data_IF_505544770590
#
_entry.id   IF_505544770590
#
_cell.length_a   1.000
_cell.length_b   1.000
_cell.length_c   1.000
_cell.angle_alpha   90.00
_cell.angle_beta   90.00
_cell.angle_gamma   90.00
#
_symmetry.space_group_name_H-M   'P 1'
#
loop_
_entity.id
_entity.type
_entity.pdbx_description
1 polymer ?
#
# COMPACT_ATOMS: atom_id res chain seq x y z
N UNK A 1 -18.60 -26.07 -4.55
CA UNK A 1 -18.27 -27.48 -3.96
C UNK A 1 -17.00 -27.83 -3.44
N UNK A 2 -16.68 -27.62 -1.78
CA UNK A 2 -15.49 -27.95 -1.81
C UNK A 2 -15.70 -28.58 -0.34
N UNK A 3 -16.28 -29.95 -0.01
CA UNK A 3 -16.15 -30.37 0.89
C UNK A 3 -14.66 -31.57 1.04
N UNK A 4 -13.97 -30.84 1.55
CA UNK A 4 -12.57 -32.00 2.04
C UNK A 4 -12.90 -31.78 3.50
N UNK A 5 -13.39 -32.74 3.91
CA UNK A 5 -13.48 -33.82 5.63
C UNK A 5 -11.72 -33.96 5.50
N UNK A 6 -10.62 -33.29 5.40
CA UNK A 6 -9.71 -33.64 6.29
C UNK A 6 -9.92 -34.57 7.71
N UNK A 7 -9.52 -36.04 7.32
CA UNK A 7 -9.81 -37.15 8.12
C UNK A 7 -9.01 -36.78 9.04
N UNK A 8 -9.16 -36.85 10.69
CA UNK A 8 -8.31 -36.74 11.40
C UNK A 8 -7.13 -37.85 11.75
N UNK A 9 -6.07 -37.14 11.04
CA UNK A 9 -4.69 -37.80 11.63
C UNK A 9 -4.16 -37.28 12.86
N UNK A 10 -4.10 -39.13 13.44
CA UNK A 10 -3.88 -39.47 14.83
C UNK A 10 -4.40 -38.79 16.18
N UNK A 11 -4.47 -39.41 17.12
CA UNK A 11 -4.79 -39.04 18.49
C UNK A 11 -3.91 -38.46 18.88
N UNK A 12 -3.59 -37.13 18.62
CA UNK A 12 -2.82 -36.30 19.03
C UNK A 12 -3.39 -35.26 19.94
N UNK A 13 -2.83 -35.57 21.65
CA UNK A 13 -3.80 -35.07 22.57
C UNK A 13 -3.46 -33.38 22.46
N UNK A 14 -4.61 -32.49 21.78
CA UNK A 14 -4.80 -31.47 21.60
C UNK A 14 -4.66 -30.43 22.67
N UNK A 15 -4.26 -30.77 23.58
CA UNK A 15 -3.98 -29.81 24.51
C UNK A 15 -2.39 -29.72 25.18
N UNK A 16 -1.76 -30.91 24.04
CA UNK A 16 -0.61 -30.50 24.35
C UNK A 16 -0.03 -29.48 23.13
N UNK A 17 -0.88 -29.05 21.99
CA UNK A 17 -0.56 -28.69 20.70
C UNK A 17 0.06 -27.31 21.19
N UNK A 18 1.26 -26.50 20.74
CA UNK A 18 1.60 -24.88 20.91
C UNK A 18 0.72 -23.93 20.96
N UNK A 19 -0.14 -24.33 18.94
CA UNK A 19 -0.69 -23.32 19.07
C UNK A 19 -2.49 -22.90 19.94
N UNK A 20 -2.93 -24.74 20.25
CA UNK A 20 -4.28 -24.79 20.82
C UNK A 20 -3.92 -24.03 22.39
N UNK A 21 -2.90 -24.40 22.88
CA UNK A 21 -2.15 -23.72 24.14
C UNK A 21 -2.61 -22.40 24.16
N UNK A 22 -1.98 -21.60 23.46
CA UNK A 22 -2.24 -20.08 23.27
C UNK A 22 -3.31 -19.64 23.10
N UNK A 23 -3.89 -20.35 22.11
CA UNK A 23 -5.62 -20.18 22.83
C UNK A 23 -6.22 -19.88 23.66
N UNK A 24 -6.07 -21.22 24.53
CA UNK A 24 -6.73 -21.12 25.73
C UNK A 24 -5.96 -20.73 27.08
N UNK A 25 -4.69 -20.32 26.61
CA UNK A 25 -4.67 -18.93 27.56
C UNK A 25 -5.16 -17.71 27.44
N UNK A 26 -6.01 -17.83 26.27
CA UNK A 26 -6.85 -16.34 26.61
C UNK A 26 -8.18 -16.33 27.15
N UNK A 27 -8.29 -17.53 27.68
CA UNK A 27 -10.07 -18.40 28.20
C UNK A 27 -9.87 -18.26 29.47
N UNK A 28 -10.72 -18.61 30.58
CA UNK A 28 -10.98 -18.54 31.61
C UNK A 28 -10.99 -20.46 31.99
N UNK A 29 -9.79 -20.68 33.03
CA UNK A 29 -9.63 -22.14 33.13
C UNK A 29 -10.68 -22.98 32.85
N UNK A 30 -11.82 -22.53 32.92
CA UNK A 30 -13.04 -23.62 34.12
C UNK A 30 -13.90 -23.52 32.29
N UNK A 31 -13.64 -22.82 31.55
CA UNK A 31 -14.20 -22.72 30.19
C UNK A 31 -13.08 -23.30 29.48
N UNK A 32 -11.91 -23.28 29.09
CA UNK A 32 -11.01 -23.92 28.60
C UNK A 32 -11.11 -25.59 28.82
N UNK A 33 -11.32 -25.96 30.14
CA UNK A 33 -11.55 -27.22 30.97
C UNK A 33 -13.14 -28.79 29.97
N UNK A 34 -13.70 -27.66 29.43
CA UNK A 34 -14.80 -27.96 28.80
C UNK A 34 -14.61 -27.92 27.62
N UNK A 35 -13.20 -27.80 26.87
CA UNK A 35 -13.59 -28.05 25.18
C UNK A 35 -12.89 -29.63 25.16
N UNK A 36 -13.38 -30.45 24.06
CA UNK A 36 -13.25 -31.81 23.72
C UNK A 36 -11.93 -31.92 22.22
N UNK A 37 -11.18 -32.33 22.20
CA UNK A 37 -10.38 -32.64 21.46
C UNK A 37 -11.21 -32.34 19.68
N UNK A 38 -12.08 -32.66 19.41
CA UNK A 38 -12.68 -32.84 18.43
C UNK A 38 -13.32 -31.38 17.81
N UNK A 39 -13.66 -30.46 19.01
CA UNK A 39 -13.83 -28.77 18.88
C UNK A 39 -12.25 -28.35 19.00
N UNK A 40 -11.50 -28.28 19.93
CA UNK A 40 -9.86 -27.51 19.20
C UNK A 40 -9.70 -28.01 18.31
N UNK A 41 -9.34 -29.09 17.66
CA UNK A 41 -9.10 -29.29 16.25
C UNK A 41 -9.80 -28.68 15.42
N UNK A 42 -10.97 -28.74 15.36
CA UNK A 42 -11.86 -27.86 14.52
C UNK A 42 -11.84 -26.12 14.44
N UNK A 43 -11.45 -25.83 15.97
CA UNK A 43 -11.04 -24.20 16.27
C UNK A 43 -9.49 -23.98 15.74
N UNK A 44 -8.77 -25.37 15.51
CA UNK A 44 -7.15 -24.82 15.21
C UNK A 44 -7.84 -24.51 13.33
N UNK A 45 -8.24 -25.91 13.01
CA UNK A 45 -8.73 -25.64 11.64
C UNK A 45 -9.09 -24.13 11.11
N UNK A 46 -10.36 -23.62 11.35
CA UNK A 46 -10.67 -22.47 11.28
C UNK A 46 -9.67 -21.17 11.59
N UNK A 47 -9.11 -21.13 12.36
CA UNK A 47 -8.11 -20.04 12.84
C UNK A 47 -7.08 -20.32 11.85
N UNK A 48 -6.42 -21.31 11.05
CA UNK A 48 -5.21 -21.36 9.99
C UNK A 48 -6.17 -20.95 8.77
N UNK A 49 -6.98 -21.52 8.48
CA UNK A 49 -7.86 -21.13 7.59
C UNK A 49 -7.97 -19.31 7.49
N UNK A 50 -8.32 -18.79 8.25
CA UNK A 50 -8.37 -17.22 8.29
C UNK A 50 -7.21 -17.14 8.39
N UNK A 51 -5.66 -17.04 8.45
CA UNK A 51 -4.29 -16.55 8.51
C UNK A 51 -4.18 -16.70 6.93
N UNK A 52 -4.55 -17.98 6.64
CA UNK A 52 -3.39 -18.46 5.28
C UNK A 52 -4.67 -17.45 4.42
N UNK A 53 -5.66 -17.11 4.57
CA UNK A 53 -6.79 -16.49 3.91
C UNK A 53 -6.60 -15.07 3.63
N UNK A 54 -5.76 -14.48 4.66
CA UNK A 54 -5.69 -12.89 4.97
C UNK A 54 -4.19 -12.66 3.91
N UNK A 55 -4.00 -12.38 2.75
CA UNK A 55 -3.28 -11.80 2.06
C UNK A 55 -2.57 -10.39 2.47
N UNK A 56 -3.38 -9.75 3.13
CA UNK A 56 -3.07 -8.61 3.63
C UNK A 56 -1.27 -8.40 4.22
N UNK A 57 -0.76 -6.92 3.56
CA UNK A 57 0.17 -6.89 3.97
C UNK A 57 -0.48 -5.36 5.09
N UNK A 58 0.07 -5.70 6.11
CA UNK A 58 -0.47 -4.12 7.56
C UNK A 58 1.20 -4.23 7.92
N UNK A 59 1.18 -2.74 7.13
CA UNK A 59 2.61 -2.14 7.88
C UNK A 59 2.30 -1.08 8.13
N UNK A 60 2.81 -1.33 9.98
CA UNK A 60 2.35 0.28 10.93
C UNK A 60 3.80 0.73 11.45
N UNK A 61 3.77 2.19 10.62
CA UNK A 61 4.81 2.72 11.04
C UNK A 61 4.49 4.02 11.79
N UNK A 62 5.13 3.85 12.86
CA UNK A 62 4.87 4.81 14.11
C UNK A 62 6.39 6.09 13.69
N UNK A 63 5.99 7.04 13.37
CA UNK A 63 6.90 8.14 12.85
C UNK A 63 6.65 9.25 14.42
N UNK A 64 7.52 9.62 15.41
CA UNK A 64 7.99 10.55 16.41
C UNK A 64 7.87 11.37 15.73
N UNK A 65 6.76 12.72 16.14
CA UNK A 65 7.25 14.31 15.88
C UNK A 65 7.16 15.06 16.42
N UNK A 66 8.18 15.73 16.95
CA UNK A 66 7.96 16.39 18.67
C UNK A 66 7.84 15.67 19.49
N UNK A 67 6.27 16.39 19.55
CA UNK A 67 5.84 15.97 21.05
C UNK A 67 5.09 15.09 21.01
N UNK A 68 4.17 14.77 19.93
CA UNK A 68 3.16 13.56 19.18
C UNK A 68 4.07 12.19 18.54
N UNK A 69 3.10 11.16 18.54
CA UNK A 69 3.21 9.91 17.97
C UNK A 69 2.62 9.78 16.99
N UNK A 70 2.71 9.97 15.65
CA UNK A 70 2.20 9.55 14.50
C UNK A 70 2.21 8.37 13.82
N UNK A 71 1.02 7.62 13.73
CA UNK A 71 0.84 6.66 13.46
C UNK A 71 0.44 6.07 11.83
N UNK A 72 1.53 6.18 10.96
CA UNK A 72 0.86 5.39 9.12
C UNK A 72 0.86 3.85 9.30
N UNK A 73 -0.50 3.33 8.94
CA UNK A 73 -1.12 2.34 8.78
C UNK A 73 -1.47 1.73 7.13
N UNK A 74 -0.59 1.21 6.64
CA UNK A 74 -0.65 0.67 5.34
C UNK A 74 -1.24 -0.45 4.76
N UNK A 75 -2.63 -0.54 5.12
CA UNK A 75 -3.24 -2.10 4.51
C UNK A 75 -3.05 -1.42 2.89
N UNK A 76 -2.72 -3.24 2.46
CA UNK A 76 -2.55 -3.58 1.42
C UNK A 76 -3.01 -4.85 1.32
N UNK A 77 -4.12 -4.76 0.30
CA UNK A 77 -4.66 -6.72 -0.06
C UNK A 77 -5.37 -6.63 -1.14
N UNK A 78 -5.65 -8.08 -1.51
CA UNK A 78 -6.86 -8.25 -2.29
C UNK A 78 -8.18 -7.59 -2.08
N UNK A 79 -8.78 -7.07 -2.92
CA UNK A 79 -10.22 -6.57 -2.61
C UNK A 79 -11.13 -7.31 -3.05
N UNK A 80 -11.64 -8.09 -1.79
CA UNK A 80 -12.63 -8.81 -1.59
C UNK A 80 -14.09 -8.38 -1.44
N UNK A 81 -14.57 -6.94 -1.43
CA UNK A 81 -16.31 -6.45 -1.19
C UNK A 81 -16.41 -6.99 -2.57
N UNK A 82 -17.88 -7.22 -2.75
CA UNK A 82 -18.85 -7.23 -4.14
C UNK A 82 -18.40 -6.23 -5.00
N UNK A 83 -18.41 -6.04 -5.99
CA UNK A 83 -18.62 -4.95 -6.95
C UNK A 83 -19.83 -4.85 -7.19
N UNK A 84 -20.84 -4.44 -6.83
CA UNK A 84 -21.67 -3.38 -5.95
C UNK A 84 -21.32 -2.42 -5.15
N UNK A 85 -20.41 -2.81 -4.74
CA UNK A 85 -20.01 -1.76 -3.51
C UNK A 85 -19.24 -0.97 -3.76
N UNK A 86 -17.88 -1.07 -4.80
CA UNK A 86 -17.07 -0.85 -5.60
C UNK A 86 -17.48 0.09 -6.62
N UNK A 87 -18.76 -0.29 -7.33
CA UNK A 87 -19.70 1.01 -8.13
C UNK A 87 -19.92 2.22 -6.93
N UNK A 88 -20.09 1.67 -6.19
CA UNK A 88 -20.76 3.21 -4.88
C UNK A 88 -19.87 3.45 -4.46
N UNK A 89 -18.22 2.79 -4.21
CA UNK A 89 -17.02 3.61 -3.50
C UNK A 89 -16.83 5.39 -5.02
N UNK A 90 -17.22 6.27 -3.86
CA UNK A 90 -17.03 7.43 -4.80
C UNK A 90 -15.54 7.81 -4.93
N UNK A 91 -14.93 7.52 -5.68
CA UNK A 91 -14.44 7.78 -6.99
C UNK A 91 -14.98 7.76 -7.70
N UNK A 92 -15.60 9.12 -7.77
CA UNK A 92 -16.07 9.52 -8.74
C UNK A 92 -14.64 10.45 -8.91
N UNK A 93 -13.75 10.52 -9.81
CA UNK A 93 -12.92 10.77 -10.74
C UNK A 93 -13.88 12.14 -10.72
N UNK A 94 -12.92 13.07 -10.16
CA UNK A 94 -13.66 14.55 -10.37
C UNK A 94 -13.24 14.89 -11.48
N UNK A 95 -14.35 15.74 -12.34
CA UNK A 95 -14.27 15.66 -13.90
C UNK A 95 -13.10 15.68 -14.47
N UNK A 96 -12.44 14.76 -15.24
CA UNK A 96 -11.00 14.76 -15.78
C UNK A 96 -10.51 16.18 -15.89
N UNK A 97 -11.49 17.71 -16.41
CA UNK A 97 -11.38 19.02 -16.49
C UNK A 97 -10.79 19.51 -15.43
N UNK A 98 -11.39 19.61 -14.62
CA UNK A 98 -10.89 20.31 -12.96
C UNK A 98 -9.49 19.42 -12.74
N UNK A 99 -9.25 18.49 -12.85
CA UNK A 99 -8.14 17.53 -12.30
C UNK A 99 -7.10 17.55 -13.34
N UNK A 100 -7.22 18.08 -14.89
CA UNK A 100 -5.96 18.60 -15.71
C UNK A 100 -5.83 20.05 -15.50
N UNK A 101 -6.55 20.76 -15.07
CA UNK A 101 -6.15 22.27 -14.90
C UNK A 101 -5.77 22.43 -13.45
N UNK A 102 -5.65 21.67 -12.42
CA UNK A 102 -4.88 21.82 -11.72
C UNK A 102 -3.47 20.89 -11.60
N UNK A 103 -3.62 19.92 -12.25
CA UNK A 103 -2.30 19.38 -13.19
C UNK A 103 -1.26 19.88 -13.71
N UNK A 104 -1.95 20.81 -14.55
CA UNK A 104 -0.89 22.06 -15.07
C UNK A 104 -1.15 23.27 -14.78
N UNK A 105 -1.37 23.39 -13.58
CA UNK A 105 -1.20 24.31 -12.81
C UNK A 105 0.01 24.50 -11.71
N UNK A 106 0.17 22.95 -11.24
CA UNK A 106 1.42 22.39 -10.14
C UNK A 106 2.42 22.16 -11.55
N UNK A 107 2.58 21.99 -12.40
CA UNK A 107 3.78 21.55 -13.39
C UNK A 107 4.14 23.27 -13.85
N UNK A 108 3.15 24.07 -14.56
CA UNK A 108 3.60 25.24 -14.66
C UNK A 108 4.09 26.11 -13.10
N UNK A 109 3.64 25.96 -12.26
CA UNK A 109 4.23 26.38 -10.76
C UNK A 109 5.56 26.07 -10.87
N UNK A 110 5.94 24.71 -10.86
CA UNK A 110 7.43 24.22 -10.63
C UNK A 110 8.45 24.64 -11.85
N UNK A 111 8.10 24.78 -13.06
CA UNK A 111 8.79 25.54 -14.27
C UNK A 111 9.24 26.64 -13.99
N UNK A 112 7.95 27.55 -13.87
CA UNK A 112 8.33 29.05 -13.03
C UNK A 112 9.21 29.43 -12.33
N UNK A 113 9.14 28.35 -10.78
CA UNK A 113 9.77 28.31 -9.59
C UNK A 113 11.59 28.05 -10.10
N UNK A 114 11.84 26.68 -11.07
CA UNK A 114 12.86 26.79 -11.67
C UNK A 114 13.83 27.82 -12.26
N UNK A 115 12.96 28.37 -13.39
CA UNK A 115 13.52 29.29 -14.13
C UNK A 115 13.71 30.85 -13.36
N UNK A 116 13.26 30.85 -11.90
CA UNK A 116 13.13 32.40 -11.11
C UNK A 116 14.65 31.82 -10.55
N UNK A 117 14.67 30.32 -10.46
CA UNK A 117 15.97 29.92 -9.18
C UNK A 117 17.07 30.04 -10.11
N UNK A 118 17.06 29.30 -11.53
CA UNK A 118 17.81 29.40 -12.91
C UNK A 118 19.06 30.68 -13.06
N UNK A 119 17.84 31.29 -13.14
CA UNK A 119 18.05 33.07 -13.66
C UNK A 119 18.76 33.77 -12.95
N UNK A 120 18.98 33.69 -11.26
CA UNK A 120 19.28 33.80 -10.42
C UNK A 120 20.73 33.51 -9.73
N UNK A 121 20.41 32.28 -9.92
CA UNK A 121 22.07 31.43 -9.96
C UNK A 121 22.97 31.41 -10.72
N UNK A 122 22.49 31.65 -12.27
CA UNK A 122 23.41 32.14 -13.38
C UNK A 122 23.84 30.23 -14.00
N UNK A 123 22.85 29.38 -13.30
CA UNK A 123 23.10 28.17 -13.97
C UNK A 123 22.48 28.22 -15.37
N UNK A 124 23.50 27.95 -16.45
CA UNK A 124 22.47 27.94 -18.05
C UNK A 124 22.34 26.40 -18.22
N UNK A 125 21.55 25.89 -17.59
CA UNK A 125 20.70 24.54 -17.98
C UNK A 125 20.21 24.54 -19.61
N UNK A 126 19.82 25.52 -20.29
CA UNK A 126 19.40 25.58 -21.49
C UNK A 126 20.75 26.10 -22.56
N UNK A 127 20.69 25.14 -23.41
CA UNK A 127 21.76 25.45 -24.53
C UNK A 127 21.56 26.59 -25.40
N UNK A 128 21.50 27.78 -24.87
CA UNK A 128 20.95 28.98 -25.40
C UNK A 128 22.63 28.92 -26.36
N UNK A 129 23.69 28.85 -26.02
CA UNK A 129 25.11 29.15 -26.21
C UNK A 129 25.34 28.76 -27.39
N UNK A 130 24.83 27.22 -27.39
CA UNK A 130 24.77 26.43 -28.96
C UNK A 130 23.89 26.70 -30.15
N UNK A 131 23.06 27.57 -29.64
CA UNK A 131 22.33 28.00 -30.84
C UNK A 131 22.59 29.28 -31.30
N UNK A 132 23.49 30.04 -29.95
CA UNK A 132 23.65 31.45 -30.76
C UNK A 132 25.11 30.74 -31.25
N UNK A 133 26.04 30.01 -31.30
CA UNK A 133 27.70 29.61 -32.01
C UNK A 133 27.08 29.10 -33.11
N UNK A 134 25.52 28.50 -33.28
CA UNK A 134 25.16 27.64 -34.68
C UNK A 134 24.63 29.06 -35.18
N UNK A 135 23.91 29.66 -35.08
CA UNK A 135 23.63 31.38 -35.55
C UNK A 135 24.94 31.83 -36.46
N UNK A 136 25.62 32.03 -35.15
CA UNK A 136 27.39 32.89 -36.18
C UNK A 136 28.54 32.29 -36.92
N UNK A 137 27.81 30.56 -36.54
CA UNK A 137 28.45 29.90 -37.98
C UNK A 137 27.81 29.97 -39.06
N UNK A 138 26.38 30.00 -39.23
CA UNK A 138 25.83 30.42 -40.04
C UNK A 138 25.78 31.94 -41.38
N UNK A 139 25.91 33.03 -40.08
CA UNK A 139 26.25 34.13 -40.56
C UNK A 139 27.64 34.00 -40.85
N UNK A 140 28.79 33.50 -40.68
CA UNK A 140 30.52 33.64 -41.25
C UNK A 140 30.27 33.08 -42.34
N UNK A 141 29.11 31.64 -42.68
CA UNK A 141 29.43 31.26 -44.19
C UNK A 141 27.96 31.11 -44.82
N UNK A 142 27.34 32.00 -45.24
CA UNK A 142 26.28 32.01 -46.00
C UNK A 142 26.01 31.25 -47.17
N UNK A 143 26.43 29.85 -47.55
CA UNK A 143 26.43 29.32 -48.61
C UNK A 143 26.22 27.90 -48.27
N UNK A 144 24.91 27.78 -48.00
CA UNK A 144 24.42 26.45 -49.21
C UNK A 144 23.17 27.17 -49.85
#
# INVERSE_FOLDING_TARGET
>A
MFNKHSKPTHPNNYQKDPFVQKILAGIPAQTAATFTDAQLSELKRVFIERVSNSSAVDMRLSIPFFKRKFYLVLLMGKEKRSQQRLKNSEFKILNGFSGTMYTLAIISFILSSLYIIERELRINSFPYNQIEKVRESLKENPKI
#
